data_IF_940083464258
#
_entry.id   IF_940083464258
#
_cell.length_a   1.000
_cell.length_b   1.000
_cell.length_c   1.000
_cell.angle_alpha   90.00
_cell.angle_beta   90.00
_cell.angle_gamma   90.00
#
_symmetry.space_group_name_H-M   'P 1'
#
loop_
_entity.id
_entity.type
_entity.pdbx_description
1 polymer ?
#
# COMPACT_ATOMS: atom_id res chain seq x y z
N UNK A 1 -70.55 25.07 -12.47
CA UNK A 1 -69.75 24.19 -11.83
C UNK A 1 -68.66 24.63 -11.39
N UNK A 2 -68.68 24.79 -10.03
CA UNK A 2 -67.69 25.03 -9.13
C UNK A 2 -66.49 24.28 -8.83
N UNK A 3 -65.34 24.68 -9.22
CA UNK A 3 -63.93 23.94 -8.98
C UNK A 3 -64.01 24.11 -7.52
N UNK A 4 -63.90 23.02 -6.91
CA UNK A 4 -63.84 22.97 -5.11
C UNK A 4 -62.44 23.04 -5.19
N UNK A 5 -61.89 24.64 -4.70
CA UNK A 5 -60.64 24.48 -3.67
C UNK A 5 -60.28 24.03 -3.31
N UNK A 6 -59.72 22.47 -3.12
CA UNK A 6 -59.18 21.19 -2.09
C UNK A 6 -58.25 21.85 -1.77
N UNK A 7 -58.19 22.98 -0.61
CA UNK A 7 -57.13 22.79 0.34
C UNK A 7 -56.21 22.03 0.96
N UNK A 8 -55.24 21.22 0.32
CA UNK A 8 -54.80 20.27 0.81
C UNK A 8 -53.84 20.62 2.31
N UNK A 9 -54.43 20.43 3.63
CA UNK A 9 -54.47 20.27 4.92
C UNK A 9 -53.12 19.90 4.73
N UNK A 10 -52.16 20.09 5.79
CA UNK A 10 -50.77 18.87 5.91
C UNK A 10 -51.58 17.80 6.85
N UNK A 11 -51.25 16.73 6.60
CA UNK A 11 -51.54 15.35 6.96
C UNK A 11 -50.16 14.49 7.48
N UNK A 12 -50.64 14.07 9.24
CA UNK A 12 -49.49 13.33 9.68
C UNK A 12 -49.11 12.00 8.78
N UNK A 13 -47.61 11.68 8.53
CA UNK A 13 -47.34 10.67 8.13
C UNK A 13 -47.73 9.09 8.47
N UNK A 14 -47.64 9.34 10.11
CA UNK A 14 -47.89 8.17 10.33
C UNK A 14 -49.81 7.59 10.43
N UNK A 15 -50.20 8.49 10.83
CA UNK A 15 -51.85 8.02 11.20
C UNK A 15 -53.19 8.31 9.42
N UNK A 16 -52.12 9.27 9.00
CA UNK A 16 -52.94 10.11 7.36
C UNK A 16 -54.02 10.70 7.73
N UNK A 17 -54.21 11.43 9.04
CA UNK A 17 -55.26 12.13 9.77
C UNK A 17 -54.76 14.13 9.15
N UNK A 18 -55.48 14.77 9.03
CA UNK A 18 -54.60 16.27 9.22
C UNK A 18 -54.17 16.61 10.75
N UNK A 19 -53.21 16.82 10.40
CA UNK A 19 -52.66 17.79 11.51
C UNK A 19 -53.01 18.97 12.06
N UNK A 20 -53.71 18.06 13.86
CA UNK A 20 -54.05 19.36 14.62
C UNK A 20 -53.86 18.43 16.00
N UNK A 21 -54.51 19.81 16.94
CA UNK A 21 -54.13 18.95 18.19
C UNK A 21 -52.53 19.15 19.22
N UNK A 22 -51.95 18.16 19.77
CA UNK A 22 -50.83 18.00 20.06
C UNK A 22 -49.61 17.58 18.94
N UNK A 23 -48.82 18.29 18.40
CA UNK A 23 -48.21 18.05 17.14
C UNK A 23 -46.83 18.01 17.19
N UNK A 24 -45.61 17.25 17.30
CA UNK A 24 -44.17 17.52 17.74
C UNK A 24 -43.55 16.90 16.28
N UNK A 25 -42.04 17.80 16.23
CA UNK A 25 -41.77 17.83 15.28
C UNK A 25 -40.21 16.96 15.19
N UNK A 26 -39.90 15.68 14.44
CA UNK A 26 -38.46 14.91 14.83
C UNK A 26 -37.51 15.80 14.10
N UNK A 27 -36.45 15.19 14.11
CA UNK A 27 -35.10 15.61 14.10
C UNK A 27 -34.72 16.21 12.17
N UNK A 28 -35.40 15.23 11.68
CA UNK A 28 -35.84 15.00 10.34
C UNK A 28 -36.49 16.12 9.89
N UNK A 29 -37.25 16.93 10.77
CA UNK A 29 -38.14 18.48 10.71
C UNK A 29 -39.66 17.59 10.18
N UNK A 30 -39.54 16.27 9.90
CA UNK A 30 -41.09 15.96 9.52
C UNK A 30 -42.26 16.22 11.19
N UNK A 31 -43.64 16.59 10.88
CA UNK A 31 -44.48 16.83 11.94
C UNK A 31 -45.41 15.42 11.98
N UNK A 32 -45.65 15.47 13.20
CA UNK A 32 -46.81 13.91 13.84
C UNK A 32 -47.60 14.52 14.97
N UNK A 33 -48.63 14.12 14.95
CA UNK A 33 -49.14 13.69 16.37
C UNK A 33 -48.62 13.17 16.94
N UNK A 34 -48.67 13.78 18.64
CA UNK A 34 -47.77 13.55 19.51
C UNK A 34 -47.87 11.68 20.18
N UNK A 35 -49.03 11.51 19.94
CA UNK A 35 -49.80 10.10 19.91
C UNK A 35 -49.04 9.28 19.29
N UNK A 36 -48.80 9.34 17.97
CA UNK A 36 -48.49 8.99 16.79
C UNK A 36 -46.99 8.54 16.85
N UNK A 37 -46.18 9.23 18.00
CA UNK A 37 -44.66 8.99 17.72
C UNK A 37 -44.85 7.76 19.03
N UNK A 38 -45.07 6.59 19.13
CA UNK A 38 -44.68 5.19 19.80
C UNK A 38 -43.21 4.76 19.52
N UNK A 39 -42.74 4.56 21.16
CA UNK A 39 -41.53 4.11 20.87
C UNK A 39 -41.07 2.96 19.53
N UNK A 40 -42.33 2.28 19.15
CA UNK A 40 -41.66 1.19 18.22
C UNK A 40 -41.67 2.05 16.79
N UNK A 41 -41.57 2.93 16.80
CA UNK A 41 -41.45 4.24 15.99
C UNK A 41 -39.85 4.10 15.60
N UNK A 42 -38.79 3.44 15.15
CA UNK A 42 -37.28 3.37 15.01
C UNK A 42 -36.98 4.36 13.61
N UNK A 43 -38.13 4.50 12.98
CA UNK A 43 -37.91 4.87 11.25
C UNK A 43 -38.88 6.35 11.12
N UNK A 44 -38.16 7.40 10.22
CA UNK A 44 -39.59 7.95 9.88
C UNK A 44 -40.03 7.64 8.80
N UNK A 45 -41.58 7.46 8.61
CA UNK A 45 -42.51 7.15 8.00
C UNK A 45 -42.66 7.80 6.38
N UNK A 46 -42.12 8.92 6.46
CA UNK A 46 -41.67 9.80 5.44
C UNK A 46 -40.49 9.71 4.69
N UNK A 47 -38.78 9.81 5.57
CA UNK A 47 -38.14 9.54 4.89
C UNK A 47 -36.76 8.87 5.20
N UNK A 48 -37.58 7.20 5.96
CA UNK A 48 -36.61 6.36 6.52
C UNK A 48 -35.59 6.89 7.16
N UNK A 49 -35.11 8.19 7.52
CA UNK A 49 -34.12 8.55 8.52
C UNK A 49 -34.63 7.72 10.14
N UNK A 50 -33.68 7.45 10.55
CA UNK A 50 -33.87 6.79 11.97
C UNK A 50 -34.37 8.05 12.96
N UNK A 51 -34.98 7.60 13.75
CA UNK A 51 -36.02 8.37 14.85
C UNK A 51 -35.21 8.21 16.10
N UNK A 52 -33.99 8.19 16.23
CA UNK A 52 -32.80 7.39 17.49
C UNK A 52 -33.88 8.71 18.33
N UNK A 53 -34.63 8.36 19.59
CA UNK A 53 -34.70 9.03 20.38
C UNK A 53 -34.37 11.07 21.19
N UNK A 54 -33.87 11.11 20.39
CA UNK A 54 -33.36 12.89 20.47
C UNK A 54 -34.07 13.41 20.46
N UNK A 55 -34.39 14.53 21.39
CA UNK A 55 -35.11 15.65 21.44
C UNK A 55 -36.67 16.06 20.18
N UNK A 56 -37.55 15.11 20.78
CA UNK A 56 -38.76 15.55 19.92
C UNK A 56 -38.82 16.99 20.70
N UNK A 57 -39.55 18.09 19.80
CA UNK A 57 -39.73 19.06 20.24
C UNK A 57 -41.24 19.16 20.10
N UNK A 58 -41.90 19.63 21.14
CA UNK A 58 -43.26 19.83 21.20
C UNK A 58 -43.60 21.29 20.50
N UNK A 59 -44.27 21.82 19.65
CA UNK A 59 -44.65 22.67 18.69
C UNK A 59 -46.21 23.49 19.46
N UNK A 60 -45.83 23.92 20.58
CA UNK A 60 -46.86 24.81 21.30
C UNK A 60 -47.27 25.79 20.68
N UNK A 61 -48.89 26.49 20.12
CA UNK A 61 -49.23 27.50 19.75
C UNK A 61 -49.37 27.14 18.04
N UNK A 62 -49.14 25.85 17.08
CA UNK A 62 -49.60 25.44 16.02
C UNK A 62 -50.76 25.07 16.08
N UNK A 63 -52.06 25.54 16.00
CA UNK A 63 -53.07 25.16 16.10
C UNK A 63 -53.30 25.64 14.27
N UNK A 64 -54.30 24.31 13.41
CA UNK A 64 -54.34 25.02 12.08
C UNK A 64 -55.78 24.80 12.00
N UNK A 65 -56.43 24.20 13.69
CA UNK A 65 -57.62 24.76 13.66
C UNK A 65 -58.35 25.69 13.69
N UNK A 66 -58.73 26.64 12.97
CA UNK A 66 -59.45 28.20 13.06
C UNK A 66 -58.35 29.09 13.00
N UNK A 67 -58.12 29.73 11.52
CA UNK A 67 -57.57 30.60 11.29
C UNK A 67 -59.57 31.51 12.07
N UNK A 68 -59.84 32.02 12.77
CA UNK A 68 -61.23 32.83 13.16
C UNK A 68 -60.91 33.76 11.91
N UNK A 69 -61.61 33.23 10.96
CA UNK A 69 -62.08 34.80 9.93
C UNK A 69 -62.41 35.73 10.45
N UNK A 70 -61.25 36.59 10.38
CA UNK A 70 -61.29 37.86 11.09
C UNK A 70 -62.17 38.27 9.99
N UNK A 71 -62.95 38.49 9.42
CA UNK A 71 -63.89 39.34 8.68
C UNK A 71 -63.15 40.80 9.08
N UNK A 72 -62.25 41.35 8.68
CA UNK A 72 -61.61 42.93 8.50
C UNK A 72 -62.70 44.30 7.80
N UNK A 73 -64.08 43.97 8.33
CA UNK A 73 -65.45 44.36 8.69
C UNK A 73 -65.75 45.08 9.60
N UNK A 74 -65.44 45.16 10.97
CA UNK A 74 -65.92 45.54 11.77
C UNK A 74 -65.55 46.49 13.21
N UNK A 75 -64.65 47.19 12.16
CA UNK A 75 -63.58 48.70 13.34
C UNK A 75 -63.88 49.73 12.13
N UNK A 76 -65.19 49.52 11.26
CA UNK A 76 -65.94 51.43 11.51
C UNK A 76 -67.21 51.63 11.92
N UNK A 77 -67.36 51.59 13.06
CA UNK A 77 -68.36 52.18 13.96
C UNK A 77 -68.03 52.35 14.81
N UNK A 78 -68.97 53.61 15.28
CA UNK A 78 -68.94 54.27 17.00
C UNK A 78 -68.04 55.12 16.95
N UNK A 79 -68.25 56.44 17.15
CA UNK A 79 -67.66 57.57 17.87
C UNK A 79 -67.53 59.15 16.92
N UNK A 80 -69.10 59.50 16.70
CA UNK A 80 -69.49 60.50 15.75
C UNK A 80 -70.33 61.24 17.66
N UNK A 81 -69.62 61.81 18.25
CA UNK A 81 -70.12 63.11 18.97
C UNK A 81 -68.98 63.54 19.85
N UNK A 82 -68.73 64.97 19.68
CA UNK A 82 -68.25 65.73 20.41
C UNK A 82 -67.25 65.43 21.00
N UNK A 83 -65.61 65.85 20.61
CA UNK A 83 -64.35 66.28 21.43
C UNK A 83 -63.32 67.13 20.36
N UNK A 84 -63.56 68.21 19.89
CA UNK A 84 -63.01 68.81 18.89
C UNK A 84 -61.78 69.48 19.63
N UNK A 85 -61.13 69.29 20.87
CA UNK A 85 -59.95 69.28 21.45
C UNK A 85 -58.96 68.55 21.25
N UNK A 86 -59.48 67.13 20.78
CA UNK A 86 -58.74 65.81 20.61
C UNK A 86 -58.31 65.67 19.37
N UNK A 87 -59.10 66.40 18.45
CA UNK A 87 -58.72 66.18 16.76
C UNK A 87 -57.26 66.79 16.33
N UNK A 88 -56.69 67.78 17.59
CA UNK A 88 -55.76 68.52 17.30
C UNK A 88 -54.22 67.55 17.68
N UNK A 89 -54.30 67.08 19.16
CA UNK A 89 -53.99 66.39 19.53
C UNK A 89 -53.25 64.91 18.65
N UNK A 90 -54.34 64.23 18.25
CA UNK A 90 -54.29 63.41 17.55
C UNK A 90 -53.33 63.32 16.10
N UNK A 91 -53.48 65.07 15.41
CA UNK A 91 -53.18 65.35 14.40
C UNK A 91 -51.29 65.49 15.03
N UNK A 92 -51.35 65.70 15.83
CA UNK A 92 -49.47 66.15 16.34
C UNK A 92 -49.29 65.02 16.74
N UNK A 93 -49.28 63.59 17.61
CA UNK A 93 -49.36 62.14 17.14
C UNK A 93 -49.27 61.34 15.75
N UNK A 94 -49.92 62.04 15.06
CA UNK A 94 -49.98 61.49 14.04
C UNK A 94 -49.14 61.83 12.94
N UNK A 95 -48.38 62.94 12.64
CA UNK A 95 -47.30 63.48 12.85
C UNK A 95 -45.86 63.45 13.41
N UNK A 96 -45.68 62.58 14.84
CA UNK A 96 -44.85 63.00 15.29
C UNK A 96 -44.37 61.05 14.62
N UNK A 97 -45.58 60.05 14.86
CA UNK A 97 -45.62 58.79 14.36
C UNK A 97 -45.15 58.77 13.04
N UNK A 98 -45.27 59.50 12.18
CA UNK A 98 -44.72 59.64 10.71
C UNK A 98 -43.62 59.86 10.34
N UNK A 99 -42.85 60.81 11.58
CA UNK A 99 -41.44 61.12 11.81
C UNK A 99 -40.72 60.42 12.52
N UNK A 100 -41.14 59.73 12.39
CA UNK A 100 -40.73 58.44 13.73
C UNK A 100 -40.44 57.60 13.00
N UNK A 101 -41.33 57.14 12.10
CA UNK A 101 -41.50 55.70 10.90
C UNK A 101 -40.08 56.32 10.05
N UNK A 102 -40.11 57.67 9.82
CA UNK A 102 -39.65 57.83 7.82
C UNK A 102 -38.09 58.07 9.30
N UNK A 103 -37.61 57.93 10.01
CA UNK A 103 -36.40 58.13 11.10
C UNK A 103 -35.75 56.67 11.03
N UNK A 104 -36.66 55.50 11.51
CA UNK A 104 -36.94 54.40 11.77
C UNK A 104 -36.02 53.55 10.57
N UNK A 105 -37.03 53.94 8.99
CA UNK A 105 -36.45 53.61 7.91
C UNK A 105 -35.31 53.68 7.66
N UNK A 106 -34.94 55.07 7.62
CA UNK A 106 -33.64 56.26 7.51
C UNK A 106 -32.31 55.37 8.12
N UNK A 107 -32.54 54.66 9.71
CA UNK A 107 -31.76 53.88 10.59
C UNK A 107 -31.49 52.57 9.93
N UNK A 108 -32.79 52.54 9.21
CA UNK A 108 -32.87 50.53 8.90
C UNK A 108 -32.15 50.07 7.51
N UNK A 109 -32.02 51.14 6.59
CA UNK A 109 -31.53 51.02 5.49
C UNK A 109 -29.81 50.86 5.43
N UNK A 110 -29.24 51.61 6.19
CA UNK A 110 -27.58 51.60 6.51
C UNK A 110 -27.56 49.80 7.37
N UNK A 111 -28.56 49.50 8.27
CA UNK A 111 -28.42 48.24 9.06
C UNK A 111 -28.58 47.62 8.06
N UNK A 112 -29.15 47.63 7.09
CA UNK A 112 -29.76 46.17 6.52
C UNK A 112 -29.01 46.47 5.05
N UNK A 113 -27.73 47.35 4.75
CA UNK A 113 -26.88 47.23 4.04
C UNK A 113 -25.78 46.38 4.51
N UNK A 114 -25.27 47.13 5.72
CA UNK A 114 -23.93 46.39 6.50
C UNK A 114 -24.33 44.84 6.85
N UNK A 115 -25.65 44.48 6.44
CA UNK A 115 -25.80 43.33 6.78
C UNK A 115 -25.84 42.54 5.86
N UNK A 116 -25.89 43.05 4.58
CA UNK A 116 -25.96 42.53 3.06
C UNK A 116 -24.72 42.22 2.84
N UNK A 117 -23.75 43.84 3.09
CA UNK A 117 -22.04 43.29 2.97
C UNK A 117 -21.52 42.30 3.91
N UNK A 118 -22.06 42.07 5.14
CA UNK A 118 -21.14 40.98 6.10
C UNK A 118 -22.02 39.89 5.39
N UNK A 119 -22.82 39.81 5.06
CA UNK A 119 -22.96 38.13 4.32
C UNK A 119 -22.97 38.00 2.70
N UNK A 120 -22.47 39.02 2.49
CA UNK A 120 -21.53 38.66 0.86
C UNK A 120 -19.86 38.68 1.61
N UNK A 121 -19.48 38.98 1.92
CA UNK A 121 -18.11 38.53 3.12
C UNK A 121 -18.21 37.37 3.37
N UNK A 122 -19.09 36.43 4.22
CA UNK A 122 -19.36 35.24 4.71
C UNK A 122 -19.20 34.25 3.53
N UNK A 123 -19.90 34.81 2.49
CA UNK A 123 -19.85 33.68 1.24
C UNK A 123 -18.71 33.89 0.75
N UNK A 124 -17.78 34.91 0.40
CA UNK A 124 -16.43 34.53 -0.26
C UNK A 124 -15.27 34.55 0.50
N UNK A 125 -15.60 34.61 2.06
CA UNK A 125 -14.59 33.90 2.79
C UNK A 125 -15.03 32.48 2.70
N UNK A 126 -16.63 31.83 3.05
CA UNK A 126 -16.78 30.42 2.26
C UNK A 126 -16.07 29.39 1.38
N UNK A 127 -16.31 30.64 0.39
CA UNK A 127 -15.40 30.72 -1.03
C UNK A 127 -14.22 29.93 -1.04
N UNK A 128 -13.31 30.98 -0.32
CA UNK A 128 -11.73 31.23 -0.20
C UNK A 128 -11.56 30.07 0.56
N UNK A 129 -12.31 29.55 1.49
CA UNK A 129 -12.18 28.62 2.29
C UNK A 129 -11.97 26.85 1.45
N UNK A 130 -12.99 27.07 0.30
CA UNK A 130 -13.12 25.53 -0.59
C UNK A 130 -12.33 25.74 -1.10
N UNK A 131 -11.61 26.94 -1.57
CA UNK A 131 -10.60 27.10 -2.72
C UNK A 131 -8.98 26.36 -2.21
N UNK A 132 -9.12 26.75 -0.67
CA UNK A 132 -7.83 26.66 0.28
C UNK A 132 -7.92 24.74 -0.14
N UNK A 133 -8.93 24.28 0.40
CA UNK A 133 -9.12 22.93 1.10
C UNK A 133 -8.74 21.86 -0.39
N UNK A 134 -9.28 22.71 -1.53
CA UNK A 134 -9.06 21.56 -2.92
C UNK A 134 -7.52 22.23 -3.54
N UNK A 135 -6.72 23.20 -3.37
CA UNK A 135 -5.50 23.33 -3.24
C UNK A 135 -4.53 22.25 -2.24
N UNK A 136 -4.99 22.65 -0.83
CA UNK A 136 -4.52 21.74 -0.49
C UNK A 136 -4.59 19.49 -0.65
N UNK A 137 -5.74 19.56 -1.07
CA UNK A 137 -6.02 18.24 -1.20
C UNK A 137 -4.88 17.92 -2.46
N UNK A 138 -4.93 18.97 -3.44
CA UNK A 138 -4.08 18.57 -4.71
C UNK A 138 -2.54 18.37 -4.45
N UNK A 139 -2.40 19.35 -3.99
CA UNK A 139 -0.87 19.28 -3.09
C UNK A 139 -0.50 18.15 -2.29
N UNK A 140 -1.84 17.53 -1.43
CA UNK A 140 -1.16 16.18 -0.59
C UNK A 140 -0.97 15.23 -1.87
N UNK A 141 -1.88 15.08 -3.23
CA UNK A 141 -2.05 14.50 -3.85
C UNK A 141 -0.67 14.36 -4.77
N UNK A 142 -0.17 15.11 -5.13
CA UNK A 142 0.85 15.71 -5.62
C UNK A 142 2.41 15.40 -4.78
N UNK A 143 2.51 15.40 -3.72
CA UNK A 143 3.31 14.94 -2.45
C UNK A 143 3.34 13.42 -2.50
N UNK A 144 2.19 12.56 -2.79
CA UNK A 144 2.22 11.35 -2.51
C UNK A 144 2.64 10.46 -3.88
N UNK A 145 2.48 11.61 -5.14
CA UNK A 145 3.01 11.02 -6.38
C UNK A 145 4.39 11.25 -6.44
N UNK A 146 4.89 12.28 -6.34
CA UNK A 146 6.05 12.82 -5.58
C UNK A 146 7.26 11.71 -4.88
N UNK A 147 6.50 10.97 -3.62
CA UNK A 147 7.04 10.16 -2.96
C UNK A 147 7.43 9.11 -3.16
N UNK A 148 6.02 8.30 -4.53
CA UNK A 148 6.28 7.06 -5.19
C UNK A 148 6.92 7.21 -6.21
N UNK A 149 7.43 8.28 -6.51
CA UNK A 149 8.60 8.53 -7.48
C UNK A 149 9.83 8.24 -7.21
N UNK A 150 10.03 8.94 -6.12
CA UNK A 150 11.37 8.85 -5.78
C UNK A 150 11.85 7.53 -5.32
N UNK A 151 10.63 6.93 -4.56
CA UNK A 151 10.85 5.02 -4.39
C UNK A 151 11.39 4.42 -5.44
N UNK A 152 10.60 4.68 -6.05
CA UNK A 152 11.10 3.73 -7.55
C UNK A 152 11.99 3.87 -8.38
N UNK A 153 12.35 5.65 -8.14
CA UNK A 153 13.83 5.67 -8.76
C UNK A 153 14.77 5.04 -7.53
N UNK A 154 14.73 5.34 -6.44
CA UNK A 154 15.73 4.77 -5.77
C UNK A 154 16.22 2.82 -5.95
N UNK A 155 14.64 2.36 -5.64
CA UNK A 155 14.69 0.80 -5.96
C UNK A 155 15.93 0.90 -7.65
N UNK A 156 15.32 1.43 -9.08
CA UNK A 156 15.82 1.38 -10.30
C UNK A 156 17.30 1.76 -10.24
N UNK A 157 17.51 2.67 -9.37
CA UNK A 157 19.45 2.71 -9.12
C UNK A 157 19.61 1.33 -8.50
N UNK A 158 19.26 0.84 -7.01
CA UNK A 158 19.41 -0.13 -6.92
C UNK A 158 19.61 -1.36 -7.66
N UNK A 159 18.86 -1.62 -8.26
CA UNK A 159 18.99 -2.73 -9.16
C UNK A 159 20.07 -2.35 -10.72
N UNK A 160 20.00 -1.32 -10.79
CA UNK A 160 21.21 -0.89 -11.76
C UNK A 160 22.55 -0.90 -11.59
N UNK A 161 22.67 -1.05 -10.27
CA UNK A 161 24.01 -0.92 -9.50
C UNK A 161 24.19 -2.67 -9.51
N UNK A 162 23.09 -3.27 -8.71
CA UNK A 162 22.76 -4.59 -8.81
C UNK A 162 23.60 -5.36 -10.67
N UNK A 163 22.64 -4.80 -11.44
CA UNK A 163 23.23 -5.55 -12.63
C UNK A 163 24.56 -5.12 -13.44
N UNK A 164 24.82 -3.83 -13.22
CA UNK A 164 26.13 -3.33 -13.25
C UNK A 164 27.32 -4.41 -12.39
N UNK A 165 26.77 -4.59 -11.03
CA UNK A 165 28.65 -5.70 -10.72
C UNK A 165 28.05 -6.79 -11.76
N UNK A 166 27.11 -7.07 -11.27
CA UNK A 166 26.64 -8.49 -11.98
C UNK A 166 27.36 -8.77 -12.95
N UNK A 167 27.52 -7.62 -13.95
CA UNK A 167 28.05 -7.77 -15.61
C UNK A 167 29.53 -7.77 -15.14
N UNK A 168 29.97 -6.76 -14.33
CA UNK A 168 31.82 -6.72 -14.47
C UNK A 168 31.66 -8.60 -13.73
N UNK A 169 31.49 -8.75 -12.71
CA UNK A 169 31.74 -10.67 -12.00
C UNK A 169 31.78 -11.43 -13.56
N UNK A 170 30.87 -11.31 -14.71
CA UNK A 170 30.77 -12.19 -15.96
C UNK A 170 31.70 -11.27 -16.35
N UNK A 171 32.47 -10.79 -16.48
CA UNK A 171 33.07 -9.93 -17.75
C UNK A 171 34.63 -10.54 -17.15
N UNK A 172 34.88 -10.32 -15.67
CA UNK A 172 35.69 -10.88 -14.96
C UNK A 172 36.47 -12.66 -14.99
N UNK A 173 34.98 -13.46 -14.31
CA UNK A 173 35.06 -14.80 -15.19
C UNK A 173 35.48 -14.97 -16.67
N UNK A 174 34.79 -14.47 -17.52
CA UNK A 174 34.92 -14.84 -18.14
C UNK A 174 36.52 -14.45 -18.94
N UNK A 175 37.08 -13.27 -18.58
CA UNK A 175 38.38 -12.79 -18.98
C UNK A 175 39.18 -14.10 -18.51
N UNK A 176 38.90 -14.61 -17.41
CA UNK A 176 39.75 -15.62 -16.31
C UNK A 176 39.69 -17.06 -17.43
N UNK A 177 38.63 -17.36 -17.78
CA UNK A 177 38.29 -18.82 -18.47
C UNK A 177 39.03 -18.46 -19.96
N UNK A 178 38.93 -17.41 -20.39
CA UNK A 178 39.51 -17.12 -21.80
C UNK A 178 41.26 -17.03 -21.82
N UNK A 179 41.76 -16.53 -20.71
CA UNK A 179 43.19 -16.64 -20.44
C UNK A 179 43.86 -18.34 -20.39
N UNK A 180 42.76 -18.48 -19.16
CA UNK A 180 43.25 -20.62 -19.12
C UNK A 180 43.35 -21.27 -20.23
N UNK A 181 42.17 -20.74 -21.20
CA UNK A 181 42.24 -21.64 -22.74
C UNK A 181 42.96 -21.38 -23.66
N UNK A 182 43.61 -19.95 -23.44
CA UNK A 182 45.05 -19.40 -24.40
C UNK A 182 46.06 -20.43 -23.54
N UNK A 183 46.28 -20.23 -22.63
CA UNK A 183 47.74 -20.81 -21.72
C UNK A 183 47.14 -22.90 -22.47
N UNK A 184 46.19 -23.12 -22.48
CA UNK A 184 46.14 -24.56 -22.86
C UNK A 184 46.21 -24.99 -24.41
N UNK A 185 46.17 -23.67 -25.53
CA UNK A 185 45.61 -23.78 -26.82
C UNK A 185 46.42 -22.93 -27.86
N UNK A 186 47.30 -22.26 -26.81
CA UNK A 186 48.14 -21.09 -27.76
C UNK A 186 49.41 -20.81 -26.81
N UNK A 187 50.31 -19.70 -27.39
CA UNK A 187 51.61 -19.67 -26.79
C UNK A 187 51.19 -18.39 -25.65
N UNK A 188 52.34 -18.61 -24.52
CA UNK A 188 52.14 -17.96 -23.11
C UNK A 188 52.01 -16.44 -23.53
N UNK A 189 52.70 -16.08 -24.22
CA UNK A 189 53.55 -14.45 -24.87
C UNK A 189 51.81 -13.70 -25.67
N UNK A 190 50.96 -14.72 -25.92
CA UNK A 190 49.60 -14.25 -26.45
C UNK A 190 48.37 -14.57 -25.54
N UNK A 191 48.26 -15.07 -24.36
CA UNK A 191 48.12 -15.70 -23.28
C UNK A 191 48.25 -14.15 -22.27
N UNK A 192 49.35 -13.44 -21.97
CA UNK A 192 49.96 -12.74 -21.44
C UNK A 192 49.13 -11.58 -22.40
N UNK A 193 49.55 -11.33 -23.56
CA UNK A 193 48.74 -10.21 -24.17
C UNK A 193 47.92 -9.91 -24.36
N UNK A 194 46.84 -11.21 -24.19
CA UNK A 194 45.40 -10.75 -24.20
C UNK A 194 45.30 -10.47 -22.48
N UNK A 195 45.52 -11.54 -21.49
CA UNK A 195 45.29 -10.56 -20.07
C UNK A 195 46.03 -9.12 -19.74
N UNK A 196 46.64 -8.58 -20.55
CA UNK A 196 47.52 -7.78 -20.13
C UNK A 196 46.25 -6.45 -20.40
N UNK A 197 45.72 -6.32 -22.18
CA UNK A 197 44.96 -5.70 -22.56
C UNK A 197 43.78 -5.82 -21.98
N UNK A 198 42.87 -7.09 -21.57
CA UNK A 198 41.88 -7.02 -20.64
C UNK A 198 41.95 -6.01 -19.38
N UNK A 199 42.80 -6.41 -18.68
CA UNK A 199 43.08 -5.82 -17.27
C UNK A 199 43.23 -4.47 -17.24
N UNK A 200 44.05 -3.98 -19.09
CA UNK A 200 43.87 -2.31 -19.37
C UNK A 200 42.16 -1.38 -19.06
N UNK A 201 41.34 -2.33 -19.61
CA UNK A 201 40.43 -1.94 -20.37
C UNK A 201 39.02 -2.02 -18.62
N UNK A 202 39.32 -2.78 -17.94
CA UNK A 202 38.46 -3.12 -16.51
C UNK A 202 38.93 -2.11 -15.36
N UNK A 203 37.89 -1.34 -14.70
CA UNK A 203 38.21 -0.49 -13.75
C UNK A 203 38.79 -1.26 -12.86
N UNK A 204 38.46 -2.10 -12.35
CA UNK A 204 39.20 -3.19 -11.53
C UNK A 204 40.07 -4.10 -11.34
N UNK A 205 41.42 -4.02 -12.34
CA UNK A 205 41.42 -4.70 -12.84
C UNK A 205 42.43 -6.11 -11.81
N UNK A 206 42.62 -5.55 -10.22
CA UNK A 206 43.09 -6.68 -9.44
C UNK A 206 42.15 -7.94 -9.00
N UNK A 207 40.68 -7.83 -9.67
CA UNK A 207 39.59 -8.75 -9.63
C UNK A 207 40.14 -9.87 -10.32
N UNK A 208 40.50 -9.75 -11.73
CA UNK A 208 40.83 -10.36 -12.90
C UNK A 208 42.35 -11.32 -12.10
N UNK A 209 43.38 -10.24 -11.70
CA UNK A 209 44.64 -10.95 -11.03
C UNK A 209 44.44 -11.95 -9.97
N UNK A 210 43.76 -11.48 -8.97
CA UNK A 210 43.41 -12.30 -7.97
C UNK A 210 42.49 -13.54 -8.47
N UNK A 211 42.22 -13.58 -9.19
CA UNK A 211 41.80 -14.83 -9.86
C UNK A 211 42.21 -15.87 -10.39
N UNK A 212 43.12 -14.71 -11.53
CA UNK A 212 44.28 -15.47 -12.16
C UNK A 212 45.15 -16.25 -11.08
N UNK A 213 45.77 -15.42 -9.79
CA UNK A 213 46.61 -16.16 -8.98
C UNK A 213 45.69 -17.29 -8.42
N UNK A 214 44.53 -17.42 -8.15
CA UNK A 214 43.87 -18.49 -7.54
C UNK A 214 44.19 -19.64 -8.28
N UNK A 215 43.53 -19.26 -9.53
CA UNK A 215 43.64 -20.41 -10.56
C UNK A 215 45.03 -21.28 -10.88
N UNK A 216 46.06 -20.21 -10.72
CA UNK A 216 47.76 -21.15 -10.36
C UNK A 216 48.01 -22.04 -9.28
N UNK A 217 47.50 -21.06 -8.00
CA UNK A 217 47.40 -21.52 -6.99
C UNK A 217 46.82 -23.09 -6.86
N UNK A 218 45.71 -23.22 -7.11
CA UNK A 218 44.52 -24.44 -7.66
C UNK A 218 45.88 -25.31 -8.68
N UNK A 219 46.35 -25.30 -9.86
CA UNK A 219 46.89 -25.68 -10.39
C UNK A 219 48.11 -26.35 -9.84
N UNK A 220 48.64 -25.50 -8.90
CA UNK A 220 50.06 -26.04 -8.35
C UNK A 220 49.38 -27.03 -6.76
N UNK A 221 48.47 -26.73 -6.16
CA UNK A 221 47.94 -27.86 -5.39
C UNK A 221 47.59 -29.21 -6.33
N UNK A 222 46.93 -29.26 -7.28
CA UNK A 222 46.58 -30.41 -8.11
C UNK A 222 47.55 -31.05 -8.34
N UNK A 223 48.92 -30.84 -9.09
CA UNK A 223 50.25 -31.18 -9.42
C UNK A 223 50.97 -31.84 -8.05
N UNK A 224 50.66 -31.17 -7.01
CA UNK A 224 51.21 -31.41 -5.51
C UNK A 224 50.36 -32.87 -5.22
N UNK A 225 48.84 -32.79 -5.58
CA UNK A 225 48.68 -33.91 -5.03
C UNK A 225 48.38 -35.54 -6.09
N UNK A 226 48.67 -35.02 -7.44
CA UNK A 226 49.22 -36.08 -8.29
C UNK A 226 50.66 -36.51 -8.35
N UNK A 227 51.47 -35.74 -7.78
CA UNK A 227 53.15 -35.86 -7.70
C UNK A 227 53.19 -36.88 -6.42
N UNK A 228 51.81 -37.03 -5.11
CA UNK A 228 51.85 -37.59 -4.19
C UNK A 228 50.96 -38.81 -4.53
N UNK A 229 50.12 -38.90 -5.38
CA UNK A 229 49.49 -39.91 -5.55
C UNK A 229 50.22 -40.96 -6.44
N UNK A 230 51.66 -39.87 -7.45
CA UNK A 230 52.48 -41.11 -8.18
C UNK A 230 53.36 -41.38 -7.37
N UNK A 231 54.02 -40.64 -6.20
CA UNK A 231 54.81 -41.28 -5.37
C UNK A 231 54.11 -42.48 -4.79
N UNK A 232 52.94 -42.68 -4.32
CA UNK A 232 51.78 -44.01 -3.45
C UNK A 232 52.03 -45.18 -4.51
N UNK A 233 51.61 -44.48 -6.08
CA UNK A 233 51.38 -45.71 -6.44
C UNK A 233 52.94 -46.71 -6.96
N UNK A 234 53.62 -45.92 -7.17
CA UNK A 234 55.14 -46.30 -7.34
C UNK A 234 55.87 -47.06 -6.14
N UNK A 235 55.55 -46.89 -5.32
CA UNK A 235 55.19 -47.70 -3.63
C UNK A 235 54.83 -48.50 -3.50
N UNK A 236 53.61 -48.51 -3.95
CA UNK A 236 52.44 -50.34 -4.12
C UNK A 236 52.71 -50.35 -5.59
N UNK A 237 53.25 -50.35 -6.68
CA UNK A 237 54.53 -51.11 -7.18
C UNK A 237 55.24 -52.14 -7.27
N UNK A 238 56.32 -51.04 -6.18
CA UNK A 238 57.30 -51.72 -5.77
C UNK A 238 57.20 -53.14 -4.41
N UNK A 239 56.55 -52.20 -3.70
CA UNK A 239 55.68 -53.67 -2.73
C UNK A 239 55.29 -54.90 -3.16
N UNK A 240 54.06 -54.68 -4.57
CA UNK A 240 53.56 -56.01 -5.31
C UNK A 240 54.72 -56.75 -6.23
N UNK A 241 55.84 -56.02 -6.38
CA UNK A 241 56.82 -56.53 -7.22
C UNK A 241 57.40 -57.42 -6.14
N UNK A 242 58.28 -56.82 -4.87
CA UNK A 242 58.94 -57.49 -4.12
C UNK A 242 57.80 -58.88 -3.10
N UNK A 243 56.57 -58.92 -3.19
CA UNK A 243 55.46 -60.11 -2.64
C UNK A 243 55.58 -60.93 -4.06
N UNK A 244 55.54 -60.53 -5.16
CA UNK A 244 55.54 -61.42 -6.27
C UNK A 244 56.81 -62.07 -6.72
N UNK A 245 58.24 -61.30 -5.83
CA UNK A 245 59.56 -62.76 -6.18
C UNK A 245 59.46 -63.02 -4.66
N UNK A 246 59.24 -62.81 -3.67
CA UNK A 246 58.63 -63.71 -2.29
C UNK A 246 58.19 -64.84 -2.71
N UNK A 247 57.08 -64.83 -3.37
CA UNK A 247 55.86 -65.67 -3.96
C UNK A 247 56.51 -66.80 -4.95
N UNK A 248 57.56 -66.39 -5.88
CA UNK A 248 57.45 -66.91 -6.85
C UNK A 248 59.53 -67.94 -6.58
N UNK A 249 60.13 -67.15 -5.15
CA UNK A 249 60.91 -68.20 -4.39
C UNK A 249 60.62 -69.10 -3.98
N UNK A 250 59.34 -69.24 -3.00
CA UNK A 250 58.51 -70.07 -2.43
C UNK A 250 57.92 -71.14 -2.97
N UNK A 251 57.52 -70.42 -4.42
CA UNK A 251 57.40 -71.58 -5.31
C UNK A 251 58.32 -72.58 -6.00
N UNK A 252 59.31 -72.09 -6.30
CA UNK A 252 60.81 -72.43 -6.77
C UNK A 252 61.31 -73.37 -5.79
N UNK A 253 61.33 -73.04 -4.74
CA UNK A 253 61.79 -74.02 -3.09
C UNK A 253 60.75 -75.03 -2.90
N UNK A 254 59.34 -74.79 -3.23
CA UNK A 254 58.68 -75.84 -3.41
C UNK A 254 58.54 -76.91 -4.14
N UNK A 255 58.55 -76.77 -5.63
CA UNK A 255 59.06 -77.50 -6.75
C UNK A 255 60.28 -78.37 -6.70
N UNK A 256 61.25 -77.69 -5.86
CA UNK A 256 62.52 -78.18 -5.47
C UNK A 256 62.45 -79.44 -4.55
N UNK A 257 61.33 -78.49 -3.37
CA UNK A 257 60.69 -79.92 -2.76
C UNK A 257 60.32 -81.40 -3.19
N UNK A 258 58.83 -80.82 -4.08
CA UNK A 258 58.19 -82.17 -4.95
C UNK A 258 59.29 -82.81 -5.61
N UNK A 259 60.65 -82.14 -6.36
CA UNK A 259 61.63 -82.87 -7.10
C UNK A 259 62.30 -83.74 -6.33
N UNK A 260 62.63 -83.50 -5.00
CA UNK A 260 63.70 -84.49 -4.27
C UNK A 260 62.20 -85.25 -3.39
N UNK A 261 61.27 -85.00 -3.46
CA UNK A 261 60.34 -86.18 -3.12
C UNK A 261 60.13 -87.25 -4.01
N UNK A 262 59.80 -86.76 -5.27
CA UNK A 262 59.73 -87.40 -6.47
C UNK A 262 60.96 -88.24 -6.72
N UNK A 263 62.23 -87.87 -6.87
CA UNK A 263 63.45 -88.86 -6.54
C UNK A 263 63.16 -89.40 -5.33
N UNK A 264 63.31 -89.43 -4.36
CA UNK A 264 63.07 -90.62 -2.90
C UNK A 264 62.17 -91.64 -3.62
N UNK A 265 61.14 -90.97 -3.58
CA UNK A 265 60.11 -92.16 -4.27
C UNK A 265 60.00 -93.22 -5.69
N UNK A 266 60.93 -92.78 -6.41
CA UNK A 266 61.38 -93.39 -7.33
C UNK A 266 62.07 -94.32 -7.48
N UNK A 267 63.17 -93.63 -6.09
CA UNK A 267 63.87 -94.91 -5.24
C UNK A 267 63.93 -96.05 -4.21
N UNK A 268 62.72 -95.44 -3.42
CA UNK A 268 61.99 -96.81 -3.02
C UNK A 268 61.61 -97.55 -4.11
N UNK A 269 61.18 -97.34 -4.71
CA UNK A 269 59.82 -98.15 -5.94
C UNK A 269 61.07 -98.91 -6.64
N UNK A 270 62.57 -98.37 -6.62
CA UNK A 270 62.78 -99.00 -7.71
C UNK A 270 63.79 -100.31 -6.84
N UNK A 271 64.37 -99.85 -5.37
CA UNK A 271 64.47 -100.65 -4.31
C UNK A 271 63.31 -102.17 -4.07
N UNK A 272 62.34 -101.38 -3.87
CA UNK A 272 61.46 -102.86 -3.78
C UNK A 272 60.88 -103.87 -4.75
N UNK A 273 61.52 -102.74 -6.23
CA UNK A 273 61.72 -103.61 -7.12
C UNK A 273 62.58 -104.86 -7.51
N UNK A 274 63.68 -104.76 -6.73
CA UNK A 274 65.47 -105.53 -7.09
C UNK A 274 64.53 -106.59 -5.45
N UNK A 275 64.16 -106.49 -4.77
CA UNK A 275 63.32 -106.93 -3.53
C UNK A 275 62.63 -107.94 -4.07
N UNK A 276 62.07 -108.22 -5.11
CA UNK A 276 60.96 -109.05 -5.99
C UNK A 276 61.38 -109.99 -6.87
#
# INVERSE_FOLDING_TARGET
>A
SGSDEVCLRPSCPACKKPLSGALVATKCGHVFHRECLTPDLLRCPKCDRSLLKERTVDLYGVSFDEAPELSSSDLAGSSADGNECDAEETRRAITEICSLKARLRERKKPSEETRAKAEEALKDADRQRDKLKMAERTAARRGGERQQLQSELAKLRQDHAALAEQMDQIRQRGTVLEYSDMLRSRSEKEAFGFLSKMVSVVPAPWKILVEVARLRDDYRARLDAWQKEDAQAARQERDQRAQLHERSRKITELERGLERLRGASGRAEKRRRVEL
#
